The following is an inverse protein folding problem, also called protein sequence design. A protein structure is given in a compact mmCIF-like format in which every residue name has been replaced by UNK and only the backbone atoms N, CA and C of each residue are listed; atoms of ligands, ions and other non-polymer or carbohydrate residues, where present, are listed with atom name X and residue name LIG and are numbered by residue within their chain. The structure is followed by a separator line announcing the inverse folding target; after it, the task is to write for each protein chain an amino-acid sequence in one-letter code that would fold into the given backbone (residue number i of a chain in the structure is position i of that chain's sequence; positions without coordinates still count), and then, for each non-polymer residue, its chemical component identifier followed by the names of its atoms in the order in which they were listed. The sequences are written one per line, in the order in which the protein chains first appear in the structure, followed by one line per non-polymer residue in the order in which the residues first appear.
data_IF_208992204273
#
_entry.id   IF_208992204273
#
_cell.length_a   1.000
_cell.length_b   1.000
_cell.length_c   1.000
_cell.angle_alpha   90.00
_cell.angle_beta   90.00
_cell.angle_gamma   90.00
#
_symmetry.space_group_name_H-M   'P 1'
#
loop_
_entity.id
_entity.type
_entity.pdbx_description
1 polymer ?
#
# COMPACT_ATOMS: atom_id res chain seq x y z
N UNK A 1 37.61 6.26 -27.45
CA UNK A 1 36.06 6.69 -26.57
C UNK A 1 35.10 5.98 -27.43
N UNK A 2 34.47 5.26 -26.13
CA UNK A 2 33.30 4.77 -26.66
C UNK A 2 33.09 4.14 -24.61
N UNK A 3 32.08 4.55 -23.88
CA UNK A 3 31.74 4.37 -22.64
C UNK A 3 30.17 4.05 -23.07
N UNK A 4 30.14 1.94 -22.72
CA UNK A 4 29.02 1.44 -23.14
C UNK A 4 28.28 1.78 -21.97
N UNK A 5 27.31 1.73 -21.40
CA UNK A 5 26.50 2.26 -20.09
C UNK A 5 25.55 0.74 -20.28
N UNK A 6 26.20 -0.63 -19.59
CA UNK A 6 25.49 -1.39 -19.46
C UNK A 6 23.82 -1.52 -18.79
N UNK A 7 22.82 -1.51 -19.54
CA UNK A 7 21.68 -1.54 -19.11
C UNK A 7 21.07 -2.91 -17.95
N UNK A 8 21.10 -2.89 -16.52
CA UNK A 8 20.74 -4.06 -16.05
C UNK A 8 19.61 -4.29 -16.12
N UNK A 9 19.38 -5.91 -15.88
CA UNK A 9 18.21 -6.42 -16.21
C UNK A 9 17.10 -6.44 -15.29
N UNK A 10 15.81 -6.84 -15.39
CA UNK A 10 14.46 -6.66 -14.51
C UNK A 10 14.68 -7.26 -13.08
N UNK A 11 14.49 -6.40 -11.88
CA UNK A 11 13.78 -7.01 -11.15
C UNK A 11 12.59 -5.46 -10.83
N UNK A 12 11.49 -6.75 -10.93
CA UNK A 12 10.14 -5.69 -10.35
C UNK A 12 10.63 -5.08 -8.88
N UNK A 13 11.02 -3.86 -8.55
CA UNK A 13 11.23 -3.04 -8.08
C UNK A 13 10.39 -3.24 -6.78
N UNK A 14 9.98 -3.79 -5.83
CA UNK A 14 9.16 -3.48 -4.57
C UNK A 14 9.99 -2.00 -4.32
N UNK A 15 8.83 -1.35 -3.85
CA UNK A 15 9.23 -0.39 -2.92
C UNK A 15 9.44 -0.24 -1.72
N UNK A 16 10.67 -0.37 -1.72
CA UNK A 16 11.29 -0.21 0.01
C UNK A 16 10.85 0.85 0.61
N UNK A 17 9.52 1.00 1.61
CA UNK A 17 9.17 1.82 2.29
C UNK A 17 10.86 1.57 3.11
N UNK A 18 11.52 2.29 3.65
CA UNK A 18 12.64 1.77 4.49
C UNK A 18 12.35 2.78 5.27
N UNK A 19 11.10 2.76 5.97
CA UNK A 19 10.82 3.62 7.62
C UNK A 19 10.43 2.83 8.17
N UNK A 20 11.64 2.73 9.49
CA UNK A 20 11.04 1.60 10.28
C UNK A 20 10.82 2.85 11.14
N UNK A 21 9.70 2.72 12.12
CA UNK A 21 8.92 3.16 13.27
C UNK A 21 9.84 2.33 14.26
N UNK A 22 10.21 3.18 15.07
CA UNK A 22 10.87 3.03 16.30
C UNK A 22 10.14 2.40 17.62
N UNK A 23 10.45 0.94 18.20
CA UNK A 23 9.86 0.79 19.09
C UNK A 23 9.59 1.67 20.52
N UNK A 24 8.30 1.64 20.82
CA UNK A 24 8.11 2.56 21.90
C UNK A 24 8.03 1.75 23.13
N UNK A 25 9.56 1.71 23.75
CA UNK A 25 9.83 0.94 25.18
C UNK A 25 9.36 1.48 25.95
N UNK A 26 8.56 1.08 27.46
CA UNK A 26 8.32 1.47 28.60
C UNK A 26 9.22 0.72 29.04
N UNK A 27 10.20 1.52 29.90
CA UNK A 27 11.49 1.09 30.89
C UNK A 27 10.62 0.84 32.32
N UNK A 28 10.37 -0.62 32.38
CA UNK A 28 10.13 -0.84 33.75
C UNK A 28 11.61 -0.25 34.09
N UNK A 29 11.42 0.14 35.87
CA UNK A 29 12.57 0.63 36.59
C UNK A 29 13.85 -0.41 37.18
N UNK A 30 14.22 -1.49 36.58
CA UNK A 30 15.20 -2.23 36.64
C UNK A 30 16.69 -1.72 37.35
N UNK A 31 16.43 -0.94 38.04
CA UNK A 31 17.72 -0.42 39.29
C UNK A 31 18.26 -1.68 39.79
N UNK A 32 19.14 -1.58 40.67
CA UNK A 32 19.91 -2.54 41.65
C UNK A 32 18.99 -2.31 42.99
N UNK A 33 18.37 -3.66 43.39
CA UNK A 33 17.49 -3.31 44.64
C UNK A 33 18.20 -2.92 45.63
N UNK A 34 18.34 -1.86 46.09
CA UNK A 34 17.83 -1.14 47.41
C UNK A 34 17.33 -1.96 48.04
N UNK A 35 17.59 -2.86 49.21
CA UNK A 35 16.26 -3.27 50.31
C UNK A 35 16.13 -2.36 51.13
N UNK A 36 15.30 -1.31 50.55
CA UNK A 36 14.45 -0.66 51.73
C UNK A 36 13.23 -1.46 52.36
N UNK A 37 14.15 -1.18 53.84
CA UNK A 37 12.85 -2.03 54.90
C UNK A 37 11.52 -1.35 54.89
N UNK A 38 10.54 -2.29 54.74
CA UNK A 38 9.10 -2.40 54.87
C UNK A 38 8.70 -1.22 55.28
N UNK A 39 8.03 -0.19 54.77
CA UNK A 39 7.92 0.62 54.95
C UNK A 39 6.25 0.86 55.52
N UNK A 40 5.61 0.41 56.99
CA UNK A 40 4.28 0.44 57.53
C UNK A 40 3.75 1.76 56.61
N UNK A 41 2.79 1.20 55.51
CA UNK A 41 2.35 2.06 54.59
C UNK A 41 0.82 1.79 54.34
N UNK A 42 0.30 2.39 54.47
CA UNK A 42 -1.75 1.80 53.97
C UNK A 42 -1.87 1.34 53.11
N UNK A 43 -2.96 -0.17 53.20
CA UNK A 43 -3.07 -0.91 52.12
C UNK A 43 -3.66 0.17 51.05
N UNK A 44 -3.69 0.19 49.52
CA UNK A 44 -3.91 0.62 49.01
C UNK A 44 -3.21 2.33 48.42
N UNK A 45 -1.97 2.33 48.92
CA UNK A 45 -1.68 3.55 48.52
C UNK A 45 -0.94 3.58 47.30
N UNK A 46 -0.67 2.38 46.50
CA UNK A 46 -0.64 2.74 44.88
C UNK A 46 -1.67 3.02 43.76
N UNK A 47 -3.06 2.93 44.65
CA UNK A 47 -4.18 3.13 43.84
C UNK A 47 -4.58 4.90 44.05
N UNK A 48 -3.67 5.50 45.14
CA UNK A 48 -3.79 7.10 44.95
C UNK A 48 -2.38 7.74 44.52
N UNK A 49 -1.24 6.88 44.05
CA UNK A 49 -0.07 7.59 43.45
C UNK A 49 -0.79 8.27 42.15
N UNK A 50 0.20 9.48 42.15
CA UNK A 50 0.00 10.16 40.52
C UNK A 50 0.79 8.87 39.61
N UNK A 51 0.70 8.10 38.56
CA UNK A 51 1.36 7.93 37.95
C UNK A 51 2.15 9.04 36.91
N UNK A 52 3.42 9.24 37.59
CA UNK A 52 4.18 10.51 36.64
C UNK A 52 4.11 9.99 34.88
N UNK A 53 3.64 10.76 34.27
CA UNK A 53 3.93 10.40 32.61
C UNK A 53 4.88 9.86 32.33
N UNK A 54 5.76 8.75 32.16
CA UNK A 54 6.54 8.21 31.56
C UNK A 54 6.38 8.19 30.07
N UNK A 55 6.68 9.18 29.61
CA UNK A 55 7.21 9.12 27.43
C UNK A 55 8.10 8.19 27.72
N UNK A 56 7.54 7.47 26.97
CA UNK A 56 8.32 5.96 26.66
C UNK A 56 9.91 6.29 25.66
N UNK A 57 11.04 5.44 25.55
CA UNK A 57 12.04 5.58 24.76
C UNK A 57 12.01 5.09 23.17
N UNK A 58 12.20 6.10 22.17
CA UNK A 58 12.54 5.47 21.02
C UNK A 58 13.63 4.84 20.56
N UNK A 59 12.95 3.25 20.36
CA UNK A 59 14.54 2.16 20.07
C UNK A 59 14.37 1.65 18.73
N UNK A 60 15.43 1.81 18.15
CA UNK A 60 15.46 0.76 17.09
C UNK A 60 16.33 -0.37 16.80
N UNK A 61 16.06 -1.73 16.96
CA UNK A 61 17.20 -2.77 17.30
C UNK A 61 18.07 -2.73 15.48
N UNK A 62 19.46 -2.62 15.85
CA UNK A 62 20.41 -3.11 15.03
C UNK A 62 19.98 -4.46 13.76
N UNK A 63 20.51 -4.16 12.64
CA UNK A 63 20.43 -4.72 11.43
C UNK A 63 20.85 -6.37 11.83
N UNK A 64 21.02 -6.61 13.11
CA UNK A 64 21.55 -8.10 13.28
C UNK A 64 20.95 -8.52 14.60
N UNK A 65 19.26 -8.02 15.34
CA UNK A 65 18.89 -7.87 15.87
C UNK A 65 19.30 -8.55 17.37
N UNK A 66 20.52 -7.81 17.93
CA UNK A 66 21.19 -8.18 19.04
C UNK A 66 20.46 -6.47 20.32
N UNK A 67 20.96 -5.22 19.65
CA UNK A 67 20.92 -4.18 20.59
C UNK A 67 19.89 -3.21 20.44
N UNK A 68 19.51 -2.62 20.74
CA UNK A 68 18.46 -1.76 20.82
C UNK A 68 19.07 -0.33 20.43
N UNK A 69 19.13 0.72 19.38
CA UNK A 69 19.56 1.94 19.54
C UNK A 69 18.97 3.21 19.85
N UNK A 70 19.36 3.67 21.00
CA UNK A 70 17.83 4.54 21.63
C UNK A 70 17.81 5.65 20.63
N UNK A 71 17.16 6.57 20.22
CA UNK A 71 16.93 7.53 19.23
C UNK A 71 16.58 8.67 20.20
N UNK A 72 16.30 8.97 21.38
CA UNK A 72 15.93 9.92 22.23
C UNK A 72 16.64 10.66 22.50
N UNK A 73 18.05 10.99 21.80
CA UNK A 73 19.20 11.76 22.12
C UNK A 73 18.91 13.56 21.91
N UNK A 74 19.93 14.21 22.11
CA UNK A 74 19.49 15.67 21.87
C UNK A 74 20.11 15.75 20.69
N UNK A 75 20.89 14.92 20.11
CA UNK A 75 21.08 15.70 18.64
C UNK A 75 19.62 15.35 17.70
N UNK A 76 18.95 14.38 17.70
CA UNK A 76 17.67 13.83 17.17
C UNK A 76 16.40 14.89 17.53
N UNK A 77 16.93 15.41 19.10
CA UNK A 77 15.59 16.60 19.20
C UNK A 77 16.32 17.65 18.80
N UNK A 78 17.48 18.70 18.73
CA UNK A 78 17.88 19.31 17.85
C UNK A 78 17.60 19.99 16.65
N UNK A 79 18.06 18.09 15.70
CA UNK A 79 17.63 18.30 14.17
C UNK A 79 16.02 18.45 14.46
N UNK A 80 14.82 17.59 14.93
CA UNK A 80 13.85 17.47 15.02
C UNK A 80 13.11 19.02 14.99
N UNK A 81 13.77 19.42 16.10
CA UNK A 81 13.40 21.00 16.14
C UNK A 81 13.73 21.68 15.43
N UNK A 82 14.99 22.03 14.59
CA UNK A 82 15.31 22.29 13.96
C UNK A 82 14.40 22.51 12.37
N UNK A 83 13.75 21.35 12.15
CA UNK A 83 13.04 20.46 10.94
C UNK A 83 11.30 21.16 11.24
N UNK A 84 11.39 21.06 12.48
CA UNK A 84 10.11 21.54 12.61
C UNK A 84 9.61 23.28 12.69
N UNK A 85 10.70 24.12 13.46
CA UNK A 85 10.79 25.53 12.99
C UNK A 85 10.68 26.27 11.88
N UNK A 86 12.06 25.51 11.07
CA UNK A 86 11.95 25.78 9.78
C UNK A 86 10.58 24.84 8.57
N UNK A 87 10.22 24.36 8.97
CA UNK A 87 8.18 24.00 8.55
C UNK A 87 7.16 25.05 8.98
N UNK A 88 7.27 25.82 10.45
CA UNK A 88 6.60 26.68 10.77
C UNK A 88 7.06 28.06 10.31
N UNK A 89 7.94 28.75 10.23
CA UNK A 89 8.43 29.51 9.49
C UNK A 89 7.99 29.74 8.20
N UNK A 90 7.86 28.47 7.52
CA UNK A 90 7.61 28.19 5.82
C UNK A 90 5.95 28.30 5.87
N UNK A 91 5.35 28.17 6.78
CA UNK A 91 3.82 28.34 7.22
C UNK A 91 3.37 29.71 7.65
N UNK A 92 4.30 29.87 8.16
CA UNK A 92 4.18 31.72 8.69
C UNK A 92 3.21 31.64 10.13
N UNK A 93 4.01 30.43 10.86
CA UNK A 93 2.52 29.85 11.64
C UNK A 93 3.99 29.98 13.16
N UNK A 94 3.76 30.24 14.26
CA UNK A 94 4.23 30.14 15.56
C UNK A 94 4.43 28.90 16.57
N UNK A 95 5.32 27.86 16.20
CA UNK A 95 5.10 26.75 17.24
C UNK A 95 5.27 27.54 18.64
N UNK A 96 3.86 26.51 19.34
CA UNK A 96 3.69 26.84 20.59
C UNK A 96 4.53 25.92 21.48
N UNK A 97 5.54 25.48 21.17
CA UNK A 97 7.11 24.94 22.03
C UNK A 97 7.93 25.65 22.83
N UNK A 98 8.25 25.37 23.88
CA UNK A 98 9.50 25.52 24.64
C UNK A 98 9.85 24.78 25.26
N UNK A 99 11.02 24.22 24.90
CA UNK A 99 11.90 23.11 25.66
C UNK A 99 12.17 23.25 26.94
N UNK A 100 11.72 22.47 28.15
CA UNK A 100 12.00 22.40 29.46
C UNK A 100 13.25 22.26 29.62
N UNK A 101 14.14 23.09 30.51
CA UNK A 101 15.47 23.25 30.91
C UNK A 101 15.63 21.57 31.82
N UNK A 102 16.65 21.22 31.59
CA UNK A 102 16.97 19.49 32.63
C UNK A 102 15.93 18.64 32.73
N UNK A 103 14.72 18.76 31.39
CA UNK A 103 14.12 17.14 31.15
C UNK A 103 14.89 16.87 30.37
N UNK A 104 14.83 15.15 29.81
CA UNK A 104 15.48 14.60 29.20
C UNK A 104 14.80 14.70 27.63
N UNK A 105 15.70 14.33 26.88
CA UNK A 105 15.45 14.45 25.42
C UNK A 105 14.04 14.25 24.67
N UNK A 106 13.70 12.75 25.42
CA UNK A 106 12.59 12.10 25.38
C UNK A 106 11.17 12.99 25.32
N UNK A 107 11.32 13.89 26.98
CA UNK A 107 10.17 14.60 26.94
C UNK A 107 10.15 15.95 26.22
N UNK A 108 10.91 16.47 25.77
CA UNK A 108 11.01 17.60 24.54
C UNK A 108 10.75 17.02 23.80
N UNK A 109 10.66 15.91 23.07
CA UNK A 109 10.57 15.33 21.72
C UNK A 109 9.01 15.41 21.79
N UNK A 110 8.59 14.55 22.63
CA UNK A 110 7.21 14.33 22.94
C UNK A 110 6.45 15.58 23.13
N UNK A 111 6.70 16.09 23.58
CA UNK A 111 6.02 17.94 23.69
C UNK A 111 6.67 18.68 22.49
N UNK A 112 7.44 18.44 21.49
CA UNK A 112 7.24 18.75 20.18
C UNK A 112 6.54 18.06 19.22
N UNK A 113 6.38 16.96 19.22
CA UNK A 113 5.27 16.13 18.31
C UNK A 113 4.11 16.57 18.83
N UNK A 114 3.76 16.84 19.62
CA UNK A 114 2.21 17.40 20.20
C UNK A 114 1.79 19.16 19.75
N UNK A 115 3.20 20.06 20.09
CA UNK A 115 2.63 20.98 19.27
C UNK A 115 2.90 20.88 17.97
N UNK A 116 3.38 20.33 17.37
CA UNK A 116 3.36 20.56 16.04
C UNK A 116 2.16 19.81 15.21
N UNK A 117 1.96 18.74 16.12
CA UNK A 117 0.32 17.77 15.28
C UNK A 117 -1.04 18.91 15.98
N UNK A 118 -0.92 19.42 16.71
CA UNK A 118 -1.70 20.69 17.30
C UNK A 118 -1.67 21.75 16.55
N UNK A 119 -0.60 21.98 15.90
CA UNK A 119 -0.80 23.58 14.99
C UNK A 119 -0.60 23.26 13.38
N UNK A 120 -0.13 21.82 13.27
CA UNK A 120 -0.69 21.86 11.45
C UNK A 120 -1.92 21.22 11.25
N UNK A 121 -2.39 21.23 9.81
CA UNK A 121 -3.24 20.73 9.53
C UNK A 121 -3.35 19.01 9.01
N UNK A 122 -2.43 18.76 8.68
CA UNK A 122 -1.53 17.61 8.26
C UNK A 122 -1.54 16.08 9.81
N UNK A 123 -1.62 15.20 9.38
CA UNK A 123 -1.25 13.92 10.13
C UNK A 123 0.41 14.26 10.41
N UNK A 124 0.71 14.12 11.52
CA UNK A 124 2.31 14.01 11.94
C UNK A 124 2.60 12.68 12.15
N UNK A 125 3.71 12.04 11.57
CA UNK A 125 4.01 11.00 12.33
C UNK A 125 5.43 11.09 12.77
N UNK A 126 6.26 10.22 13.72
CA UNK A 126 7.87 10.17 14.21
C UNK A 126 8.31 8.98 13.17
N UNK A 127 9.10 8.55 12.58
CA UNK A 127 9.79 7.92 11.89
C UNK A 127 11.26 7.61 11.97
N UNK A 128 11.77 6.97 11.85
CA UNK A 128 13.33 6.62 11.93
C UNK A 128 13.76 6.75 10.27
N UNK A 129 14.90 7.71 9.67
CA UNK A 129 15.03 7.01 8.72
C UNK A 129 16.88 7.48 8.66
N UNK A 130 17.27 6.16 8.58
CA UNK A 130 18.79 6.20 8.21
C UNK A 130 19.64 6.28 9.59
N UNK A 131 19.24 6.20 10.92
CA UNK A 131 19.19 5.78 12.35
C UNK A 131 18.88 7.17 12.16
N UNK A 132 17.85 8.09 11.98
CA UNK A 132 17.62 9.31 12.63
C UNK A 132 16.19 9.68 12.72
N UNK A 133 15.58 10.56 13.14
CA UNK A 133 14.06 10.92 14.02
C UNK A 133 13.74 11.86 12.89
N UNK A 134 12.86 11.42 12.30
CA UNK A 134 12.10 12.97 11.15
C UNK A 134 10.31 12.76 11.63
N UNK A 135 10.14 13.97 11.07
CA UNK A 135 8.72 14.14 11.34
C UNK A 135 8.48 13.67 10.41
N UNK A 136 6.87 13.33 10.00
CA UNK A 136 6.53 12.98 8.44
C UNK A 136 5.49 13.69 8.37
N UNK A 137 4.98 14.41 7.44
CA UNK A 137 3.64 15.27 7.40
C UNK A 137 2.71 14.30 6.08
N UNK A 138 1.52 13.62 6.60
CA UNK A 138 0.61 13.07 5.45
C UNK A 138 -0.57 13.53 5.98
N UNK A 139 -1.36 13.12 4.23
CA UNK A 139 -2.85 13.16 4.47
C UNK A 139 -3.33 11.85 3.45
N UNK A 140 -4.57 11.33 3.81
CA UNK A 140 -5.46 10.43 3.11
C UNK A 140 -5.66 10.53 1.90
N UNK A 141 -5.88 10.20 0.82
CA UNK A 141 -6.74 10.68 -0.86
C UNK A 141 -7.85 10.11 -0.31
N UNK A 142 -9.32 10.71 -1.54
CA UNK A 142 -10.40 10.23 -1.45
C UNK A 142 -10.50 9.01 -2.28
N UNK A 143 -10.09 7.59 -1.23
CA UNK A 143 -10.39 6.32 -2.04
C UNK A 143 -10.99 5.31 -2.17
N UNK A 144 -12.06 5.33 -2.74
CA UNK A 144 -13.04 4.29 -2.59
C UNK A 144 -13.34 3.05 -1.62
N UNK A 145 -13.95 3.26 -0.60
CA UNK A 145 -13.69 2.74 0.66
C UNK A 145 -13.89 1.03 -0.40
N UNK A 146 -13.09 -0.31 0.36
CA UNK A 146 -13.58 -1.95 -0.21
C UNK A 146 -14.06 -1.83 -1.13
N UNK A 147 -13.11 -1.16 -2.15
CA UNK A 147 -13.03 -1.54 -4.27
C UNK A 147 -11.88 -2.17 -4.21
N UNK A 148 -12.41 -2.95 -4.69
CA UNK A 148 -10.87 -3.82 -5.57
C UNK A 148 -11.42 -3.40 -6.90
N UNK A 149 -10.05 -3.25 -7.70
CA UNK A 149 -9.86 -2.75 -8.57
C UNK A 149 -8.88 -3.71 -9.35
N UNK A 150 -9.68 -4.79 -9.54
CA UNK A 150 -9.14 -6.04 -10.61
C UNK A 150 -9.35 -6.08 -11.37
N UNK A 151 -8.02 -5.99 -12.98
CA UNK A 151 -8.26 -5.48 -14.36
C UNK A 151 -8.56 -7.22 -14.92
N UNK A 152 -9.58 -7.52 -14.97
CA UNK A 152 -9.75 -8.56 -16.19
C UNK A 152 -9.13 -8.61 -17.49
N UNK A 153 -8.36 -10.12 -17.61
CA UNK A 153 -8.64 -9.60 -19.16
C UNK A 153 -8.81 -11.00 -20.08
N UNK A 154 -10.21 -11.86 -19.67
CA UNK A 154 -10.63 -12.87 -19.89
C UNK A 154 -11.77 -12.09 -21.02
N UNK A 155 -12.21 -11.05 -20.58
CA UNK A 155 -13.35 -10.34 -21.72
C UNK A 155 -12.62 -9.72 -23.24
N UNK A 156 -11.43 -9.37 -23.28
CA UNK A 156 -10.51 -9.35 -25.08
C UNK A 156 -10.91 -10.01 -25.37
N UNK A 157 -10.79 -12.03 -24.85
CA UNK A 157 -11.28 -13.12 -25.96
C UNK A 157 -12.69 -12.63 -26.68
N UNK A 158 -13.53 -11.51 -26.57
CA UNK A 158 -14.49 -11.54 -27.08
C UNK A 158 -14.60 -10.22 -28.11
N UNK A 159 -13.43 -9.82 -27.82
CA UNK A 159 -12.54 -8.57 -28.84
C UNK A 159 -12.27 -9.16 -30.25
N UNK A 160 -12.87 -8.27 -31.16
CA UNK A 160 -12.08 -8.42 -32.36
C UNK A 160 -10.80 -8.14 -32.21
N UNK A 161 -9.68 -9.07 -33.34
CA UNK A 161 -8.14 -9.52 -33.22
C UNK A 161 -7.37 -8.39 -32.98
N UNK A 162 -8.02 -6.69 -34.18
CA UNK A 162 -6.90 -6.11 -33.79
C UNK A 162 -7.01 -4.99 -32.37
N UNK A 163 -8.71 -4.80 -32.12
CA UNK A 163 -8.89 -4.25 -30.66
C UNK A 163 -8.46 -4.88 -29.54
N UNK A 164 -8.38 -6.68 -29.40
CA UNK A 164 -7.99 -7.38 -28.14
C UNK A 164 -6.58 -6.94 -28.18
N UNK A 165 -5.58 -6.85 -29.31
CA UNK A 165 -4.08 -6.67 -29.19
C UNK A 165 -4.26 -4.96 -28.31
N UNK A 166 -4.45 -4.43 -28.92
CA UNK A 166 -4.82 -2.95 -28.19
C UNK A 166 -4.97 -3.11 -26.81
N UNK A 167 -6.02 -3.21 -26.45
CA UNK A 167 -6.63 -3.36 -25.03
C UNK A 167 -5.50 -4.41 -24.18
N UNK A 168 -5.01 -4.90 -24.62
CA UNK A 168 -4.43 -6.53 -23.96
C UNK A 168 -2.62 -5.32 -23.86
N UNK A 169 -2.16 -5.04 -25.08
CA UNK A 169 -0.99 -3.96 -24.58
C UNK A 169 -1.15 -2.67 -23.78
N UNK A 170 -2.40 -2.03 -23.78
CA UNK A 170 -3.02 -0.97 -22.97
C UNK A 170 -2.70 -1.38 -20.91
N UNK A 171 -3.61 -2.84 -21.23
CA UNK A 171 -3.58 -3.45 -19.93
C UNK A 171 -1.94 -3.56 -19.60
N UNK A 172 -1.53 -4.36 -20.15
CA UNK A 172 -0.10 -4.67 -19.52
C UNK A 172 0.96 -3.31 -19.73
N UNK A 173 0.89 -2.39 -20.30
CA UNK A 173 1.22 -1.51 -19.59
C UNK A 173 1.16 -0.42 -18.73
N UNK A 174 -0.14 -0.59 -18.63
CA UNK A 174 -0.72 -0.05 -17.09
C UNK A 174 -0.22 -1.08 -15.76
N UNK A 175 -0.09 -2.00 -15.85
CA UNK A 175 0.43 -2.84 -14.75
C UNK A 175 1.56 -3.25 -14.40
N UNK A 176 2.66 -2.79 -15.89
CA UNK A 176 4.22 -2.41 -15.37
C UNK A 176 4.18 -1.29 -15.23
N UNK A 177 3.20 0.19 -15.53
CA UNK A 177 3.62 1.46 -15.18
C UNK A 177 3.23 1.24 -13.81
N UNK A 178 2.66 0.84 -12.99
CA UNK A 178 1.84 1.05 -12.06
C UNK A 178 2.56 0.19 -11.02
N UNK A 179 3.53 -0.89 -11.81
CA UNK A 179 4.02 -2.07 -10.79
C UNK A 179 3.27 -2.97 -10.10
N UNK A 180 2.12 -3.17 -10.50
CA UNK A 180 0.82 -4.20 -10.09
C UNK A 180 1.07 -5.48 -10.25
N UNK A 181 0.65 -6.25 -9.17
CA UNK A 181 0.61 -7.58 -9.22
C UNK A 181 -0.16 -8.54 -9.73
N UNK A 182 0.10 -9.58 -10.48
CA UNK A 182 -1.00 -10.34 -10.88
C UNK A 182 -2.04 -10.75 -9.48
N UNK A 183 -2.76 -11.64 -9.72
CA UNK A 183 -3.95 -12.00 -8.68
C UNK A 183 -2.79 -13.39 -7.87
N UNK A 184 -2.19 -14.38 -8.93
CA UNK A 184 -1.49 -15.56 -8.76
C UNK A 184 -0.64 -14.95 -7.65
N UNK A 185 0.04 -13.83 -7.55
CA UNK A 185 1.26 -13.17 -6.56
C UNK A 185 1.00 -12.96 -5.45
N UNK A 186 -0.27 -13.75 -4.88
CA UNK A 186 -0.94 -13.28 -3.63
C UNK A 186 -1.19 -14.28 -2.66
N UNK A 187 -0.72 -14.48 -1.45
CA UNK A 187 -1.24 -15.97 -0.48
C UNK A 187 -3.02 -15.88 -0.53
N UNK A 188 -3.72 -14.72 -0.95
CA UNK A 188 -5.01 -14.94 -1.40
C UNK A 188 -5.43 -15.96 -2.28
N UNK A 189 -4.62 -15.69 -3.22
CA UNK A 189 -4.51 -17.17 -4.39
C UNK A 189 -4.29 -18.68 -4.27
N UNK A 190 -3.21 -18.67 -3.02
CA UNK A 190 -2.59 -19.80 -2.50
C UNK A 190 -4.13 -20.50 -2.11
N UNK A 191 -4.60 -19.80 -0.82
CA UNK A 191 -5.80 -20.11 -0.62
C UNK A 191 -6.96 -20.59 -1.27
N UNK A 192 -7.42 -19.89 -1.85
CA UNK A 192 -8.22 -19.96 -3.34
C UNK A 192 -7.87 -21.24 -4.06
N UNK A 193 -6.63 -21.33 -4.55
CA UNK A 193 -6.56 -22.69 -5.41
C UNK A 193 -6.88 -23.73 -4.40
N UNK A 194 -5.88 -24.21 -3.54
CA UNK A 194 -6.34 -24.92 -2.45
C UNK A 194 -7.72 -25.14 -2.18
N UNK A 195 -8.74 -24.39 -1.94
CA UNK A 195 -10.01 -24.40 -1.69
C UNK A 195 -10.73 -25.27 -2.91
N UNK A 196 -10.10 -24.23 -3.90
CA UNK A 196 -10.92 -24.81 -5.24
C UNK A 196 -10.85 -26.77 -5.45
N UNK A 197 -9.39 -26.96 -5.15
CA UNK A 197 -9.15 -28.38 -5.72
C UNK A 197 -9.42 -29.43 -4.30
N UNK A 198 -9.42 -29.19 -2.87
CA UNK A 198 -10.04 -29.56 -2.20
C UNK A 198 -11.63 -29.34 -1.99
N UNK A 199 -12.44 -29.11 -3.18
CA UNK A 199 -13.46 -28.82 -2.75
C UNK A 199 -14.92 -29.44 -2.68
N UNK A 200 -14.63 -31.37 -2.85
CA UNK A 200 -14.64 -31.91 -2.21
C UNK A 200 -15.38 -32.59 -1.20
N UNK A 201 -14.16 -31.98 -0.42
CA UNK A 201 -13.85 -32.26 1.36
C UNK A 201 -14.85 -31.48 1.51
N UNK A 202 -14.89 -30.07 1.26
CA UNK A 202 -15.51 -28.87 1.66
C UNK A 202 -16.81 -28.88 1.68
N UNK A 203 -17.45 -29.59 0.53
CA UNK A 203 -18.86 -29.43 0.54
C UNK A 203 -19.38 -31.01 -0.25
N UNK A 204 -19.38 -32.00 0.65
CA UNK A 204 -19.83 -33.53 0.99
C UNK A 204 -21.36 -33.71 -0.38
N UNK A 205 -22.11 -32.87 -0.31
CA UNK A 205 -22.91 -32.67 -1.03
C UNK A 205 -23.11 -32.05 -2.05
N UNK A 206 -21.95 -31.84 -2.60
CA UNK A 206 -21.04 -31.01 -4.19
C UNK A 206 -21.29 -32.28 -5.37
N UNK A 207 -22.13 -31.76 -6.50
CA UNK A 207 -22.04 -33.18 -7.27
C UNK A 207 -20.96 -33.13 -7.89
N UNK A 208 -20.92 -34.41 -8.40
CA UNK A 208 -19.68 -34.72 -9.19
C UNK A 208 -19.13 -33.61 -10.20
N UNK A 209 -20.09 -32.87 -11.26
CA UNK A 209 -19.53 -32.29 -11.97
C UNK A 209 -19.58 -30.86 -11.49
N UNK A 210 -19.48 -29.91 -10.50
CA UNK A 210 -18.78 -29.05 -9.48
C UNK A 210 -17.80 -29.34 -9.19
N UNK A 211 -17.40 -30.38 -9.04
CA UNK A 211 -16.36 -30.61 -7.90
C UNK A 211 -15.21 -30.87 -9.64
N UNK A 212 -15.32 -31.15 -10.17
CA UNK A 212 -14.72 -31.40 -11.44
C UNK A 212 -14.46 -30.32 -12.42
N UNK A 213 -15.66 -29.61 -12.28
CA UNK A 213 -15.66 -27.46 -12.60
C UNK A 213 -14.39 -27.08 -12.09
N UNK A 214 -14.56 -27.01 -10.70
CA UNK A 214 -13.33 -26.41 -9.92
C UNK A 214 -12.15 -27.10 -9.70
N UNK A 215 -11.97 -28.18 -10.04
CA UNK A 215 -10.64 -29.03 -9.62
C UNK A 215 -9.79 -28.25 -11.50
N UNK A 216 -11.08 -28.32 -12.27
CA UNK A 216 -10.65 -27.91 -14.17
C UNK A 216 -10.31 -26.21 -13.70
N UNK A 217 -10.62 -25.53 -12.67
CA UNK A 217 -10.60 -23.96 -13.05
C UNK A 217 -8.91 -23.78 -12.37
N UNK A 218 -9.08 -24.48 -11.05
CA UNK A 218 -7.47 -24.60 -10.45
C UNK A 218 -6.67 -25.15 -11.07
N UNK A 219 -6.71 -26.24 -11.88
CA UNK A 219 -5.58 -26.56 -12.46
C UNK A 219 -5.36 -25.65 -14.13
N UNK A 220 -6.28 -24.95 -14.52
CA UNK A 220 -5.93 -23.78 -15.25
C UNK A 220 -5.31 -22.74 -14.95
N UNK A 221 -5.81 -22.27 -13.76
CA UNK A 221 -5.01 -21.02 -13.39
C UNK A 221 -3.34 -21.75 -12.67
N UNK A 222 -3.21 -22.85 -12.22
CA UNK A 222 -1.79 -23.65 -12.08
C UNK A 222 -0.95 -23.43 -13.51
N UNK A 223 -1.36 -24.25 -13.63
CA UNK A 223 -0.59 -24.22 -15.26
C UNK A 223 -1.40 -24.21 -16.75
N UNK A 224 -2.86 -24.18 -17.10
CA UNK A 224 -3.41 -24.45 -18.09
C UNK A 224 -3.41 -23.16 -19.02
N UNK A 225 -4.84 -22.98 -19.23
CA UNK A 225 -5.26 -21.79 -20.29
C UNK A 225 -4.82 -19.98 -19.34
N UNK A 226 -5.42 -19.97 -18.49
CA UNK A 226 -5.25 -18.76 -17.32
C UNK A 226 -3.89 -18.55 -16.87
N UNK A 227 -2.82 -19.44 -16.33
CA UNK A 227 -1.21 -19.61 -15.84
C UNK A 227 -0.55 -19.06 -17.48
N UNK A 228 -1.35 -19.37 -18.37
CA UNK A 228 -0.23 -18.54 -20.08
C UNK A 228 -0.97 -17.55 -20.26
N UNK A 229 -2.13 -16.99 -20.22
CA UNK A 229 -2.45 -15.87 -20.28
C UNK A 229 -1.88 -14.71 -19.47
N UNK A 230 -2.18 -14.56 -18.27
CA UNK A 230 -1.54 -13.93 -17.06
C UNK A 230 0.51 -13.70 -17.50
N UNK A 231 0.86 -14.88 -17.12
CA UNK A 231 2.07 -14.95 -17.81
C UNK A 231 2.53 -14.20 -18.98
N UNK A 232 1.45 -14.38 -20.23
CA UNK A 232 1.48 -13.49 -21.49
C UNK A 232 1.42 -12.09 -21.23
N UNK A 233 0.87 -11.64 -20.44
CA UNK A 233 0.65 -9.84 -19.81
C UNK A 233 1.96 -9.65 -19.35
N UNK A 234 2.58 -10.35 -18.60
CA UNK A 234 4.40 -10.09 -18.45
C UNK A 234 4.87 -10.06 -19.26
N UNK A 235 4.77 -10.35 -20.15
CA UNK A 235 5.80 -10.81 -21.82
C UNK A 235 5.92 -9.46 -22.36
N UNK A 236 6.38 -9.82 -24.02
CA UNK A 236 6.52 -8.83 -24.75
C UNK A 236 5.35 -8.10 -24.95
N UNK A 237 5.55 -6.92 -26.08
CA UNK A 237 4.16 -6.10 -26.37
C UNK A 237 3.20 -6.79 -27.43
N UNK A 238 2.10 -6.52 -27.10
CA UNK A 238 1.16 -7.40 -28.18
C UNK A 238 0.76 -6.57 -29.62
N UNK A 239 1.19 -5.60 -29.80
CA UNK A 239 1.89 -4.22 -30.29
C UNK A 239 2.42 -3.63 -30.02
N UNK A 240 3.20 -3.20 -31.43
CA UNK A 240 4.29 -1.85 -31.66
C UNK A 240 3.49 -0.95 -31.64
N UNK A 241 3.90 0.31 -30.89
CA UNK A 241 3.24 1.75 -31.31
C UNK A 241 1.40 2.12 -30.97
N UNK A 242 1.10 1.63 -28.87
CA UNK A 242 -0.10 1.60 -29.32
C UNK A 242 -0.75 2.80 -29.24
N UNK A 243 -0.26 4.04 -29.11
CA UNK A 243 -1.09 5.60 -29.52
C UNK A 243 -1.20 5.31 -30.81
N UNK A 244 -0.22 5.75 -31.61
CA UNK A 244 -0.89 5.18 -33.53
C UNK A 244 -2.01 4.20 -33.29
N UNK A 245 -1.78 2.93 -33.04
CA UNK A 245 -2.82 1.91 -32.82
C UNK A 245 -4.66 2.27 -32.44
N UNK A 246 -4.17 2.85 -31.53
CA UNK A 246 -5.65 3.54 -30.40
C UNK A 246 -5.97 4.87 -31.73
N UNK A 247 -5.53 5.30 -32.20
CA UNK A 247 -5.26 6.65 -33.32
C UNK A 247 -6.53 5.99 -34.65
N UNK A 248 -5.55 4.71 -35.29
CA UNK A 248 -6.25 4.46 -36.62
C UNK A 248 -7.11 3.49 -36.15
N UNK A 249 -7.36 2.40 -34.97
CA UNK A 249 -8.74 1.83 -35.02
C UNK A 249 -10.09 2.58 -35.07
N UNK A 250 -10.90 1.94 -36.04
CA UNK A 250 -12.34 2.15 -36.64
C UNK A 250 -12.78 1.93 -35.62
N UNK A 251 -13.90 1.84 -34.82
CA UNK A 251 -14.83 1.14 -33.86
C UNK A 251 -15.89 0.99 -34.59
N UNK A 252 -16.25 -0.49 -34.99
CA UNK A 252 -17.56 -1.03 -35.91
C UNK A 252 -18.83 -0.52 -34.59
N UNK A 253 -18.80 -0.69 -33.60
CA UNK A 253 -20.11 -0.63 -32.64
C UNK A 253 -19.79 0.76 -31.28
N UNK A 254 -20.60 0.93 -30.96
CA UNK A 254 -20.87 1.92 -29.61
C UNK A 254 -19.90 1.56 -28.64
N UNK A 255 -19.51 0.38 -27.96
CA UNK A 255 -19.12 -0.31 -26.84
C UNK A 255 -18.02 -0.47 -27.06
N UNK A 256 -17.38 -0.66 -28.47
CA UNK A 256 -15.90 -0.39 -28.76
C UNK A 256 -15.15 1.11 -28.77
N UNK A 257 -16.09 1.89 -29.20
CA UNK A 257 -15.40 3.36 -28.90
C UNK A 257 -15.80 3.84 -27.29
N UNK A 258 -16.62 3.12 -26.86
CA UNK A 258 -16.69 3.68 -25.28
C UNK A 258 -15.46 3.11 -24.73
N UNK A 259 -14.53 2.12 -24.96
CA UNK A 259 -13.56 1.14 -24.41
C UNK A 259 -12.49 2.27 -25.28
N UNK A 260 -12.27 2.47 -25.78
CA UNK A 260 -11.13 2.88 -26.41
C UNK A 260 -11.33 4.73 -26.10
N UNK A 261 -12.21 5.20 -25.92
CA UNK A 261 -12.02 6.71 -25.46
C UNK A 261 -11.62 6.12 -24.01
N UNK A 262 -11.91 5.47 -22.93
CA UNK A 262 -11.38 4.87 -21.87
C UNK A 262 -9.68 4.52 -21.92
N UNK A 263 -9.61 3.66 -23.20
CA UNK A 263 -8.05 3.58 -23.21
C UNK A 263 -6.90 4.74 -23.58
N UNK A 264 -7.67 5.63 -24.11
CA UNK A 264 -7.30 7.10 -24.50
C UNK A 264 -6.75 7.72 -23.08
N UNK A 265 -8.25 8.29 -22.28
CA UNK A 265 -7.95 8.92 -20.67
C UNK A 265 -7.09 8.06 -20.16
N UNK A 266 -6.83 6.43 -19.96
CA UNK A 266 -6.00 6.05 -18.87
C UNK A 266 -4.58 5.69 -19.49
N UNK A 267 -4.28 6.17 -21.37
CA UNK A 267 -3.16 6.19 -21.07
C UNK A 267 -2.07 7.72 -20.87
N UNK A 268 -3.09 8.44 -20.92
CA UNK A 268 -2.56 9.82 -19.85
C UNK A 268 -2.61 9.71 -18.54
N UNK A 269 -2.85 8.27 -17.65
CA UNK A 269 -2.44 8.17 -16.49
C UNK A 269 -1.11 7.90 -16.52
N UNK A 270 -0.58 6.92 -17.37
CA UNK A 270 0.43 6.25 -17.52
C UNK A 270 1.95 6.85 -18.53
N UNK A 271 1.68 8.68 -18.77
CA UNK A 271 2.65 9.08 -19.30
C UNK A 271 3.78 8.99 -18.46
N UNK A 272 5.13 9.45 -18.55
CA UNK A 272 6.31 9.12 -18.64
C UNK A 272 6.34 10.79 -17.95
N UNK A 273 6.74 11.02 -16.41
CA UNK A 273 6.54 11.73 -15.55
C UNK A 273 4.86 12.02 -14.67
N UNK A 274 4.40 11.02 -14.68
CA UNK A 274 3.19 10.96 -13.99
C UNK A 274 3.66 9.99 -12.45
N UNK A 275 3.17 10.54 -11.61
CA UNK A 275 3.00 9.59 -10.44
C UNK A 275 2.77 8.25 -10.64
N UNK A 276 3.51 7.11 -9.81
CA UNK A 276 2.63 5.41 -10.54
C UNK A 276 1.94 5.16 -8.75
N UNK A 277 0.82 4.57 -8.79
CA UNK A 277 -0.15 4.28 -7.55
C UNK A 277 0.88 3.88 -6.37
N UNK A 278 1.51 2.73 -6.44
CA UNK A 278 2.25 2.47 -5.72
C UNK A 278 3.35 3.23 -4.33
N UNK A 279 3.63 4.85 -5.10
CA UNK A 279 4.06 5.87 -4.83
C UNK A 279 3.39 6.01 -3.40
N UNK A 280 2.06 5.98 -3.23
CA UNK A 280 1.19 6.20 -2.37
C UNK A 280 0.97 5.14 -0.96
N UNK A 281 1.43 3.92 -1.51
CA UNK A 281 1.28 2.93 -0.22
C UNK A 281 2.14 3.34 0.78
N UNK A 282 1.43 4.56 1.46
CA UNK A 282 2.30 4.63 2.90
C UNK A 282 1.45 3.80 3.73
N UNK A 283 2.07 3.58 4.59
CA UNK A 283 2.44 2.63 6.24
C UNK A 283 2.07 3.43 7.04
N UNK A 284 0.80 4.32 7.21
CA UNK A 284 0.62 5.12 8.41
C UNK A 284 0.65 4.64 10.03
N UNK A 285 0.30 3.36 10.00
CA UNK A 285 0.07 2.85 10.98
C UNK A 285 1.07 1.88 11.77
N UNK A 286 2.28 1.71 10.78
CA UNK A 286 3.45 0.51 10.51
C UNK A 286 3.17 0.10 12.03
N UNK A 287 3.52 -0.87 12.37
CA UNK A 287 4.11 -2.11 13.89
C UNK A 287 5.13 -3.00 12.71
N UNK A 288 6.06 -3.38 14.01
CA UNK A 288 7.24 -4.23 13.14
C UNK A 288 6.38 -5.99 13.34
N UNK A 289 5.38 -5.72 14.72
CA UNK A 289 5.25 -7.28 15.10
C UNK A 289 3.73 -7.12 14.99
N UNK A 290 2.84 -6.75 14.25
CA UNK A 290 1.45 -6.66 14.24
C UNK A 290 0.51 -8.10 14.63
N UNK A 291 0.22 -8.17 15.31
CA UNK A 291 -0.90 -9.46 15.28
C UNK A 291 -1.65 -10.28 13.97
N UNK A 292 -2.05 -9.26 13.11
CA UNK A 292 -2.73 -9.09 11.99
C UNK A 292 -1.90 -8.09 11.07
N UNK A 293 -1.13 -8.78 9.99
CA UNK A 293 -0.64 -7.73 8.82
C UNK A 293 -1.81 -6.86 8.22
N UNK A 294 -1.19 -5.32 7.45
CA UNK A 294 -2.01 -4.75 7.25
C UNK A 294 -2.21 -4.73 5.73
N UNK A 295 -3.60 -5.00 5.08
CA UNK A 295 -3.79 -5.21 3.48
C UNK A 295 -2.77 -4.52 2.71
N UNK A 296 -2.01 -4.21 2.08
CA UNK A 296 -1.24 -4.21 1.22
C UNK A 296 -2.13 -3.20 -0.24
N UNK A 297 -1.37 -1.88 -0.57
CA UNK A 297 -2.24 -0.89 -1.84
C UNK A 297 -2.29 -2.05 -2.43
N UNK A 298 -1.42 -2.90 -2.94
CA UNK A 298 -1.01 -3.91 -4.11
C UNK A 298 -2.52 -5.15 -4.06
N UNK A 299 -3.26 -5.54 -2.83
CA UNK A 299 -4.43 -6.08 -3.08
C UNK A 299 -5.15 -5.78 -3.43
N UNK A 300 -5.55 -4.38 -3.62
CA UNK A 300 -6.49 -3.62 -3.68
C UNK A 300 -6.47 -3.35 -5.43
N UNK A 301 -5.67 -3.35 -5.77
CA UNK A 301 -5.32 -3.09 -7.62
C UNK A 301 -4.46 -4.27 -8.05
N UNK A 302 -4.88 -5.00 -8.90
CA UNK A 302 -4.41 -6.65 -9.44
C UNK A 302 -4.93 -6.40 -10.72
N UNK A 303 -3.79 -7.46 -11.60
CA UNK A 303 -4.65 -8.23 -12.75
C UNK A 303 -4.57 -9.16 -12.78
N UNK A 304 -6.26 -10.01 -12.75
CA UNK A 304 -6.88 -10.55 -12.96
C UNK A 304 -7.29 -11.12 -13.96
N UNK A 305 -7.55 -12.66 -14.27
CA UNK A 305 -7.61 -13.05 -15.78
C UNK A 305 -9.24 -13.35 -15.66
N UNK A 306 -10.25 -13.07 -14.41
CA UNK A 306 -11.77 -13.18 -14.55
C UNK A 306 -11.95 -12.53 -13.40
N UNK A 307 -12.87 -11.23 -13.21
CA UNK A 307 -13.51 -11.05 -11.99
C UNK A 307 -14.77 -11.58 -11.47
N UNK A 308 -15.30 -12.56 -12.65
CA UNK A 308 -16.19 -13.49 -12.75
C UNK A 308 -16.32 -14.77 -12.00
N UNK A 309 -15.21 -15.75 -11.90
CA UNK A 309 -14.90 -17.04 -11.44
C UNK A 309 -14.75 -17.86 -9.98
N UNK A 310 -14.98 -18.62 -9.26
CA UNK A 310 -15.01 -18.95 -8.24
C UNK A 310 -14.08 -18.97 -7.36
N UNK A 311 -12.75 -18.56 -8.26
CA UNK A 311 -11.36 -17.98 -7.35
C UNK A 311 -11.54 -16.54 -7.06
N UNK A 312 -11.75 -15.93 -7.80
CA UNK A 312 -11.74 -14.69 -7.38
C UNK A 312 -12.78 -13.91 -6.81
N UNK A 313 -13.83 -14.95 -6.83
CA UNK A 313 -15.18 -15.06 -5.44
C UNK A 313 -14.48 -15.28 -4.33
N UNK A 314 -13.56 -16.34 -3.90
CA UNK A 314 -13.44 -17.03 -2.89
C UNK A 314 -12.23 -16.05 -2.20
N UNK A 315 -11.25 -15.63 -3.24
CA UNK A 315 -9.99 -14.13 -2.96
C UNK A 315 -10.30 -12.80 -2.28
N UNK A 316 -12.08 -12.86 -2.81
CA UNK A 316 -12.72 -11.79 -2.04
C UNK A 316 -13.06 -11.97 -1.05
N UNK A 317 -13.83 -13.06 -0.51
CA UNK A 317 -14.02 -13.66 0.65
C UNK A 317 -13.22 -13.34 1.87
N UNK A 318 -11.70 -13.74 1.47
CA UNK A 318 -10.61 -14.02 2.12
C UNK A 318 -9.82 -12.51 2.29
N UNK A 319 -9.90 -11.94 1.00
CA UNK A 319 -9.57 -9.95 1.65
C UNK A 319 -11.14 -9.31 2.43
N UNK A 320 -12.11 -10.04 2.04
CA UNK A 320 -13.27 -9.28 2.71
C UNK A 320 -13.21 -9.66 4.41
N UNK A 321 -12.32 -11.15 4.92
CA UNK A 321 -12.41 -11.79 5.98
C UNK A 321 -11.05 -10.69 6.99
N UNK A 322 -10.05 -10.36 6.15
CA UNK A 322 -9.05 -9.65 7.30
C UNK A 322 -9.83 -8.26 7.18
N UNK A 323 -10.14 -7.50 5.71
CA UNK A 323 -10.43 -6.16 6.09
C UNK A 323 -10.84 -5.68 7.68
N UNK A 324 -11.63 -7.03 8.01
CA UNK A 324 -12.22 -7.13 9.37
C UNK A 324 -12.05 -6.63 10.49
N UNK A 325 -10.02 -7.89 10.43
CA UNK A 325 -9.36 -8.17 11.31
C UNK A 325 -8.41 -6.82 11.30
N UNK A 326 -8.30 -6.45 10.05
CA UNK A 326 -6.90 -5.32 10.19
C UNK A 326 -7.62 -4.30 9.13
N UNK A 327 -6.89 -3.24 9.13
CA UNK A 327 -6.80 -2.09 8.24
C UNK A 327 -6.04 -1.90 6.51
N UNK A 328 -6.36 -1.43 5.88
CA UNK A 328 -6.10 -1.31 4.45
C UNK A 328 -4.89 -0.20 4.35
N UNK A 329 -4.05 -0.39 3.70
CA UNK A 329 -2.88 0.62 2.90
C UNK A 329 -3.82 1.07 1.88
N UNK A 330 -4.18 2.41 1.91
CA UNK A 330 -5.11 3.35 0.82
C UNK A 330 -3.77 4.57 0.46
N UNK A 331 -4.12 4.92 -0.22
CA UNK A 331 -3.13 5.96 -1.22
C UNK A 331 -3.34 7.36 -0.05
N UNK A 332 -2.02 7.78 -0.06
CA UNK A 332 -1.70 8.63 1.45
C UNK A 332 -0.26 9.97 0.37
N UNK A 333 -0.63 10.71 0.27
CA UNK A 333 0.20 11.75 0.09
C UNK A 333 1.59 12.00 1.21
N UNK A 334 3.03 11.63 1.52
CA UNK A 334 3.35 11.86 2.75
C UNK A 334 4.94 12.72 2.41
N UNK A 335 5.12 13.82 3.33
CA UNK A 335 6.24 14.40 2.99
C UNK A 335 7.09 14.30 4.37
N UNK A 336 8.43 13.90 4.44
CA UNK A 336 9.53 14.41 5.40
C UNK A 336 9.90 15.67 5.86
N UNK A 337 10.31 16.38 7.19
CA UNK A 337 10.52 17.33 7.27
C UNK A 337 12.28 17.38 7.64
N UNK A 338 13.05 17.84 7.23
CA UNK A 338 14.49 18.19 7.79
C UNK A 338 14.90 19.58 7.97
N UNK A 339 15.82 19.92 8.61
CA UNK A 339 15.88 21.63 8.48
C UNK A 339 16.43 22.60 7.25
N UNK A 340 16.71 21.75 5.91
CA UNK A 340 16.28 22.10 5.14
C UNK A 340 15.31 22.25 4.17
N UNK A 341 13.98 22.03 4.34
CA UNK A 341 12.64 21.66 4.18
C UNK A 341 12.61 22.98 3.68
N UNK A 342 12.17 23.39 1.91
CA UNK A 342 11.79 24.67 1.04
C UNK A 342 10.84 24.62 0.59
N UNK A 343 9.94 23.87 0.73
CA UNK A 343 8.36 23.66 0.15
C UNK A 343 7.78 23.46 1.25
N UNK A 344 6.14 23.35 1.39
CA UNK A 344 5.11 22.98 2.11
C UNK A 344 4.68 21.63 1.51
N UNK A 345 3.66 21.00 2.37
CA UNK A 345 3.16 20.56 2.00
C UNK A 345 2.43 20.39 0.51
N UNK A 346 2.29 19.48 -0.40
CA UNK A 346 1.43 19.41 -0.90
C UNK A 346 0.88 18.37 -1.83
N UNK A 347 -0.56 17.88 -1.59
CA UNK A 347 -1.22 16.89 -2.47
C UNK A 347 -1.55 17.15 -3.42
N UNK A 348 -1.74 16.62 -4.64
CA UNK A 348 -2.18 16.33 -6.06
C UNK A 348 -3.59 15.39 -5.66
N UNK A 349 -4.23 15.01 -7.00
CA UNK A 349 -5.34 14.61 -7.11
C UNK A 349 -5.35 13.00 -8.15
N UNK A 350 -3.85 12.75 -8.28
CA UNK A 350 -3.79 11.49 -8.98
C UNK A 350 -4.75 9.82 -8.49
N UNK A 351 -4.36 10.12 -7.57
CA UNK A 351 -5.07 8.30 -7.00
C UNK A 351 -6.36 8.66 -7.45
N UNK A 352 -7.56 10.11 -7.07
CA UNK A 352 -8.68 10.07 -7.52
C UNK A 352 -9.39 10.03 -9.11
N UNK A 353 -8.27 10.35 -9.47
CA UNK A 353 -8.25 10.37 -10.87
C UNK A 353 -8.11 9.12 -11.52
N UNK A 354 -7.47 8.69 -10.90
CA UNK A 354 -7.19 7.20 -10.84
C UNK A 354 -8.15 6.05 -10.77
N UNK A 355 -8.41 6.52 -9.77
CA UNK A 355 -9.90 5.77 -9.17
C UNK A 355 -11.23 6.28 -9.90
N UNK A 356 -11.43 7.28 -10.22
CA UNK A 356 -12.60 7.18 -10.61
C UNK A 356 -12.52 6.74 -12.10
N UNK A 357 -11.20 6.83 -12.98
CA UNK A 357 -11.34 6.19 -14.11
C UNK A 357 -11.72 4.82 -14.00
N UNK A 358 -10.53 3.95 -13.70
CA UNK A 358 -10.60 2.16 -13.00
C UNK A 358 -12.45 1.70 -13.15
N UNK A 359 -13.00 2.89 -11.81
CA UNK A 359 -14.43 2.77 -11.84
C UNK A 359 -15.09 2.49 -13.17
N UNK A 360 -14.84 3.83 -14.20
CA UNK A 360 -15.63 3.81 -15.44
C UNK A 360 -15.27 2.70 -16.17
N UNK A 361 -13.86 2.14 -16.45
CA UNK A 361 -13.33 1.03 -17.25
C UNK A 361 -13.95 -0.06 -16.56
N UNK A 362 -13.83 -0.28 -15.10
CA UNK A 362 -14.61 -1.89 -15.15
C UNK A 362 -16.04 -1.65 -15.08
N UNK A 363 -16.84 -0.65 -15.23
CA UNK A 363 -18.10 -0.57 -15.31
C UNK A 363 -18.26 -0.93 -17.14
N UNK A 364 -17.70 -0.35 -17.76
CA UNK A 364 -17.76 -0.35 -19.43
C UNK A 364 -17.46 -2.04 -19.74
N UNK A 365 -16.27 -2.89 -19.11
CA UNK A 365 -16.10 -3.67 -19.23
C UNK A 365 -17.31 -4.94 -18.93
N UNK A 366 -17.62 -4.78 -17.60
CA UNK A 366 -19.04 -5.12 -16.93
C UNK A 366 -20.13 -5.86 -17.64
N UNK A 367 -20.66 -3.84 -18.08
CA UNK A 367 -21.96 -3.99 -19.30
C UNK A 367 -21.61 -4.61 -20.52
N UNK A 368 -20.64 -3.97 -21.30
CA UNK A 368 -20.70 -4.32 -22.65
C UNK A 368 -19.58 -5.42 -22.87
N UNK A 369 -19.06 -6.15 -22.09
CA UNK A 369 -17.70 -7.48 -22.97
C UNK A 369 -18.02 -8.03 -21.66
N UNK A 370 -18.33 -8.55 -21.20
CA UNK A 370 -18.91 -9.46 -19.64
C UNK A 370 -19.54 -10.44 -20.35
N UNK A 371 -19.77 -12.22 -20.51
CA UNK A 371 -20.63 -13.09 -20.93
C UNK A 371 -21.28 -13.06 -19.65
N UNK A 372 -22.56 -13.28 -19.95
CA UNK A 372 -23.90 -13.54 -18.63
C UNK A 372 -23.09 -14.66 -18.38
N UNK A 373 -22.73 -15.07 -16.80
CA UNK A 373 -23.02 -16.72 -16.01
C UNK A 373 -23.71 -17.29 -17.12
N UNK A 374 -23.99 -18.16 -17.35
CA UNK A 374 -24.85 -18.79 -17.45
C UNK A 374 -25.11 -20.05 -16.16
N UNK A 375 -25.96 -19.34 -15.98
CA UNK A 375 -27.23 -20.14 -14.61
C UNK A 375 -26.80 -21.53 -14.77
#
# INVERSE_FOLDING_TARGET
MQNAIRITNGGTGRIDHQGRRPLVHRTGYDGPGKKKTAATGERNAFLTGRFLPIAADYLVEDETGGACVNLTTSENFDYLYRSALRYADLMNVRLPFRARKGSGPRINITALYKALDETLPEHVNLEERAGRLHFCLYRFHDWPDHTLFWLPVDFTENLPVPLRRIVREFIRQFVRYHGLNAVTETWYYELAVEELDDWKNRDPEASPQTIRKYKRLAESYQSGKIAKTLKRMEGKPFCTDLEEKVRKYRAAVKEERELLELIREGMGLITPGNPCIMQYGYDWAYERSPDFPPIDLDCQIMLAYSNNDTLTENMECYFNSDYRETYAITPVTSMYLTPETDRLFRMDDYPERLSGWMERFTQCINWHFKVPVSQ
#
